data_IF_107449995585
#
_entry.id   IF_107449995585
#
_cell.length_a   1.000
_cell.length_b   1.000
_cell.length_c   1.000
_cell.angle_alpha   90.00
_cell.angle_beta   90.00
_cell.angle_gamma   90.00
#
_symmetry.space_group_name_H-M   'P 1'
#
loop_
_entity.id
_entity.type
_entity.pdbx_description
1 polymer ?
#
# COMPACT_ATOMS: atom_id res chain seq x y z
N UNK A 1 -36.98 -5.40 -10.94
CA UNK A 1 -35.87 -5.75 -11.14
C UNK A 1 -35.42 -4.94 -12.14
N UNK A 2 -34.30 -4.05 -11.49
CA UNK A 2 -33.09 -3.15 -12.56
C UNK A 2 -31.94 -4.23 -12.25
N UNK A 3 -31.68 -4.25 -13.72
CA UNK A 3 -30.05 -4.53 -13.36
C UNK A 3 -28.72 -3.45 -13.10
N UNK A 4 -28.45 -3.46 -11.86
CA UNK A 4 -27.62 -2.30 -11.50
C UNK A 4 -26.34 -3.01 -12.30
N UNK A 5 -26.09 -1.74 -13.49
CA UNK A 5 -24.57 -2.43 -13.77
C UNK A 5 -23.16 -1.41 -13.06
N UNK A 6 -22.74 -2.58 -12.68
CA UNK A 6 -21.69 -2.63 -11.84
C UNK A 6 -20.06 -2.08 -12.66
N UNK A 7 -20.53 -0.85 -12.88
CA UNK A 7 -19.27 -0.32 -13.86
C UNK A 7 -19.19 0.80 -13.28
N UNK A 8 -19.26 1.11 -12.19
CA UNK A 8 -18.87 2.75 -10.99
C UNK A 8 -17.83 2.36 -9.97
N UNK A 9 -17.25 1.34 -9.10
CA UNK A 9 -16.23 1.27 -8.90
C UNK A 9 -15.14 1.21 -8.81
N UNK A 10 -14.61 1.50 -10.03
CA UNK A 10 -13.22 1.98 -10.96
C UNK A 10 -12.92 3.21 -10.23
N UNK A 11 -10.98 3.19 -9.45
CA UNK A 11 -10.52 4.32 -9.04
C UNK A 11 -10.91 5.29 -8.07
N UNK A 12 -10.97 4.47 -7.29
CA UNK A 12 -10.91 5.20 -5.78
C UNK A 12 -10.35 4.16 -4.47
N UNK A 13 -9.03 3.60 -4.95
CA UNK A 13 -8.48 3.08 -4.21
C UNK A 13 -6.74 2.34 -4.55
N UNK A 14 -6.48 3.14 -4.54
CA UNK A 14 -4.94 3.11 -5.28
C UNK A 14 -3.51 3.48 -4.47
N UNK A 15 -3.71 3.19 -2.95
CA UNK A 15 -2.61 3.60 -2.56
C UNK A 15 -2.06 2.46 -1.14
N UNK A 16 -1.51 1.26 -1.66
CA UNK A 16 -1.30 0.29 -0.33
C UNK A 16 0.02 0.48 0.12
N UNK A 17 0.35 1.65 0.85
CA UNK A 17 1.42 2.14 1.14
C UNK A 17 1.82 1.40 2.58
N UNK A 18 2.58 0.67 2.38
CA UNK A 18 3.26 0.05 3.89
C UNK A 18 4.03 1.04 4.55
N UNK A 19 3.01 1.03 5.97
CA UNK A 19 3.59 2.12 7.37
C UNK A 19 4.90 0.87 8.11
N UNK A 20 6.19 0.95 8.08
CA UNK A 20 7.58 0.62 8.89
C UNK A 20 6.73 0.94 9.97
N UNK A 21 7.12 0.45 11.19
CA UNK A 21 6.97 0.57 12.86
C UNK A 21 8.73 0.15 13.04
N UNK A 22 9.08 1.25 12.85
CA UNK A 22 10.33 1.52 13.57
C UNK A 22 11.18 0.82 13.38
N UNK A 23 12.75 0.89 13.54
CA UNK A 23 13.79 0.88 12.95
C UNK A 23 14.41 0.49 11.68
N UNK A 24 13.95 0.89 10.61
CA UNK A 24 13.89 0.45 9.73
C UNK A 24 15.94 1.09 9.04
N UNK A 25 16.37 0.16 8.27
CA UNK A 25 17.38 0.56 6.84
C UNK A 25 16.70 0.58 6.07
N UNK A 26 17.07 2.34 5.83
CA UNK A 26 16.02 3.29 4.64
C UNK A 26 16.67 2.03 3.66
N UNK A 27 15.68 2.38 2.51
CA UNK A 27 15.43 1.15 1.03
C UNK A 27 15.04 1.51 -0.27
N UNK A 28 15.49 0.97 -0.88
CA UNK A 28 14.58 1.12 -2.17
C UNK A 28 13.95 -0.62 -3.14
N UNK A 29 12.92 -0.19 -3.37
CA UNK A 29 12.35 -1.59 -3.83
C UNK A 29 11.64 -1.36 -4.79
N UNK A 30 11.21 -2.24 -5.65
CA UNK A 30 10.05 -2.39 -6.65
C UNK A 30 9.09 -3.02 -6.11
N UNK A 31 7.57 -2.88 -6.06
CA UNK A 31 6.57 -3.04 -5.35
C UNK A 31 5.97 -4.10 -6.68
N UNK A 32 4.99 -5.16 -7.12
CA UNK A 32 4.17 -5.43 -7.18
C UNK A 32 2.87 -5.72 -6.89
N UNK A 33 2.01 -5.66 -7.68
CA UNK A 33 0.61 -5.73 -6.89
C UNK A 33 -0.01 -6.60 -8.31
N UNK A 34 -0.26 -7.83 -8.18
CA UNK A 34 -0.98 -8.88 -8.67
C UNK A 34 -2.55 -8.75 -8.58
N UNK A 35 -3.47 -8.31 -9.31
CA UNK A 35 -4.97 -8.60 -8.80
C UNK A 35 -5.16 -9.69 -10.02
N UNK A 36 -5.88 -10.89 -9.76
CA UNK A 36 -6.93 -12.08 -9.88
C UNK A 36 -8.22 -12.43 -9.44
N UNK A 37 -8.83 -12.76 -10.56
CA UNK A 37 -10.01 -13.08 -10.94
C UNK A 37 -10.08 -14.52 -10.74
N UNK A 38 -11.00 -15.29 -10.12
CA UNK A 38 -10.75 -16.74 -10.06
C UNK A 38 -10.62 -17.41 -9.31
N UNK A 39 -9.53 -18.45 -9.89
CA UNK A 39 -8.17 -19.14 -9.65
C UNK A 39 -7.30 -18.35 -9.40
N UNK A 40 -6.67 -18.78 -8.47
CA UNK A 40 -5.08 -18.45 -8.02
C UNK A 40 -4.34 -17.84 -9.24
N UNK A 41 -3.96 -16.57 -9.73
CA UNK A 41 -2.90 -16.44 -10.53
C UNK A 41 -3.60 -16.09 -12.18
N UNK A 42 -5.24 -16.71 -11.88
CA UNK A 42 -5.88 -16.62 -13.36
C UNK A 42 -6.11 -14.76 -14.08
N UNK A 43 -5.61 -14.69 -14.93
CA UNK A 43 -6.09 -13.33 -15.50
C UNK A 43 -5.21 -12.00 -14.91
N UNK A 44 -3.83 -12.23 -14.05
CA UNK A 44 -3.88 -11.27 -13.57
C UNK A 44 -3.50 -10.00 -14.33
N UNK A 45 -3.88 -8.86 -13.27
CA UNK A 45 -3.44 -7.59 -13.58
C UNK A 45 -2.23 -7.20 -12.80
N UNK A 46 -0.80 -6.51 -13.34
CA UNK A 46 -0.01 -6.64 -12.23
C UNK A 46 0.21 -4.86 -12.62
N UNK A 47 0.83 -4.32 -11.54
CA UNK A 47 0.82 -3.16 -11.52
C UNK A 47 2.33 -3.15 -10.76
N UNK A 48 2.95 -2.01 -11.12
CA UNK A 48 4.60 -2.20 -10.71
C UNK A 48 4.36 -0.66 -10.33
N UNK A 49 5.13 -0.64 -8.88
CA UNK A 49 5.50 0.92 -8.23
C UNK A 49 6.69 0.98 -8.28
N UNK A 50 7.78 2.36 -8.16
CA UNK A 50 8.99 2.09 -7.14
C UNK A 50 8.80 2.63 -5.61
N UNK A 51 9.21 1.92 -4.79
CA UNK A 51 9.00 2.39 -3.40
C UNK A 51 10.70 3.28 -2.75
N UNK A 52 10.29 3.86 -1.79
CA UNK A 52 11.57 4.72 -1.01
C UNK A 52 10.94 4.53 0.40
N UNK A 53 11.62 3.58 1.11
CA UNK A 53 10.57 3.99 2.94
C UNK A 53 12.32 4.61 3.38
N UNK A 54 12.10 4.94 4.57
CA UNK A 54 12.39 5.86 5.38
C UNK A 54 11.66 6.11 6.65
N UNK A 55 11.80 5.52 7.92
CA UNK A 55 10.83 5.10 9.00
C UNK A 55 9.84 5.45 8.61
N UNK A 56 9.01 6.08 9.20
CA UNK A 56 7.62 6.45 9.07
C UNK A 56 6.82 7.64 7.83
N UNK A 57 8.04 7.08 7.21
CA UNK A 57 7.95 8.26 5.57
C UNK A 57 7.73 7.18 4.41
N UNK A 58 7.40 7.30 3.34
CA UNK A 58 7.51 6.42 2.10
C UNK A 58 7.13 7.29 1.11
N UNK A 59 7.44 6.90 0.40
CA UNK A 59 7.46 7.62 -1.50
C UNK A 59 7.13 6.27 -2.33
N UNK A 60 5.76 6.73 -2.99
CA UNK A 60 5.72 5.64 -4.25
C UNK A 60 5.54 6.24 -4.88
N UNK A 61 6.40 5.78 -6.41
CA UNK A 61 6.47 6.16 -7.87
C UNK A 61 5.41 5.11 -8.64
N UNK A 62 4.58 5.57 -9.35
CA UNK A 62 3.83 4.54 -9.73
C UNK A 62 3.46 5.48 -11.62
N UNK A 63 3.42 4.35 -12.54
CA UNK A 63 2.91 5.20 -14.11
C UNK A 63 1.71 4.34 -13.83
N UNK A 64 0.26 4.92 -14.06
CA UNK A 64 -0.69 4.77 -14.43
C UNK A 64 -1.68 5.77 -15.83
N UNK A 65 -1.97 5.06 -16.73
CA UNK A 65 -2.28 4.99 -17.92
C UNK A 65 -1.27 6.46 -18.38
N UNK A 66 -0.37 6.05 -18.48
CA UNK A 66 1.27 6.80 -19.49
C UNK A 66 1.27 8.06 -18.24
N UNK A 67 0.30 8.34 -17.42
CA UNK A 67 0.98 9.51 -16.20
C UNK A 67 1.65 9.45 -15.01
N UNK A 68 2.33 9.47 -14.89
CA UNK A 68 3.39 9.28 -13.50
C UNK A 68 2.55 9.91 -12.47
N UNK A 69 2.66 9.17 -11.43
CA UNK A 69 1.92 9.69 -9.90
C UNK A 69 3.28 9.72 -9.07
N UNK A 70 3.05 10.30 -8.43
CA UNK A 70 4.13 10.08 -6.96
C UNK A 70 3.21 9.97 -5.33
N UNK A 71 3.12 9.19 -4.67
CA UNK A 71 2.44 9.42 -3.35
C UNK A 71 4.20 9.89 -2.28
N UNK A 72 3.54 10.76 -1.41
CA UNK A 72 4.55 10.78 -0.51
C UNK A 72 3.99 10.85 0.65
N UNK A 73 4.30 9.81 1.61
CA UNK A 73 3.33 9.47 3.16
C UNK A 73 4.14 9.97 4.19
N UNK A 74 3.74 10.69 4.96
CA UNK A 74 4.40 11.09 6.20
C UNK A 74 3.99 10.90 7.42
N UNK A 75 4.09 9.83 7.69
CA UNK A 75 3.94 9.08 9.22
C UNK A 75 4.69 9.62 10.36
N UNK A 76 5.40 10.05 10.29
CA UNK A 76 6.44 10.90 11.15
C UNK A 76 5.90 12.53 11.89
N UNK A 77 5.13 12.79 11.12
CA UNK A 77 4.32 14.04 11.47
C UNK A 77 3.40 13.61 12.44
N UNK A 78 3.30 14.99 13.62
CA UNK A 78 2.29 14.74 14.58
C UNK A 78 1.00 14.51 13.94
N UNK A 79 0.52 15.04 13.24
CA UNK A 79 -0.41 14.77 12.49
C UNK A 79 -0.37 14.14 11.15
N UNK A 80 -0.33 12.68 10.75
CA UNK A 80 0.00 12.23 9.60
C UNK A 80 -0.58 12.54 8.27
N UNK A 81 0.06 12.93 7.43
CA UNK A 81 -0.20 13.39 5.95
C UNK A 81 0.25 12.42 4.77
N UNK A 82 -0.68 12.55 3.49
CA UNK A 82 0.12 12.23 2.51
C UNK A 82 -0.17 13.27 1.44
N UNK A 83 0.90 12.80 0.51
CA UNK A 83 0.74 14.06 -0.76
C UNK A 83 0.28 13.24 -2.31
N UNK A 84 -0.31 13.27 -3.19
CA UNK A 84 -0.13 12.85 -4.26
C UNK A 84 0.02 13.84 -5.25
N UNK A 85 1.15 13.53 -5.51
CA UNK A 85 1.67 14.56 -6.50
C UNK A 85 1.78 14.44 -8.31
N UNK A 86 1.12 14.96 -8.82
CA UNK A 86 1.06 14.72 -10.43
C UNK A 86 2.04 15.88 -11.26
N UNK A 87 2.91 15.10 -11.96
CA UNK A 87 4.47 15.82 -11.95
C UNK A 87 4.61 16.72 -13.07
N UNK A 88 3.68 16.10 -14.14
CA UNK A 88 3.63 16.82 -15.32
C UNK A 88 2.44 17.76 -15.05
N UNK A 89 1.83 17.88 -14.64
CA UNK A 89 1.02 19.35 -14.21
C UNK A 89 1.66 20.20 -13.08
N UNK A 90 2.75 19.71 -12.14
CA UNK A 90 3.43 20.32 -11.28
C UNK A 90 1.95 20.98 -10.22
N UNK A 91 1.14 19.98 -9.62
CA UNK A 91 0.26 19.82 -8.99
C UNK A 91 0.14 18.59 -7.80
N UNK A 92 -0.81 18.64 -6.62
CA UNK A 92 -0.68 18.13 -5.73
C UNK A 92 -2.06 18.30 -5.13
N UNK A 93 -2.61 17.23 -4.47
CA UNK A 93 -3.52 17.07 -3.39
C UNK A 93 -3.09 16.61 -2.24
N UNK A 94 -3.86 16.63 -1.18
CA UNK A 94 -3.48 16.26 0.17
C UNK A 94 -4.10 15.76 1.08
N UNK A 95 -4.12 14.52 1.94
CA UNK A 95 -4.92 14.08 2.43
C UNK A 95 -4.93 13.77 4.04
N UNK A 96 -5.10 13.95 5.27
CA UNK A 96 -5.19 13.43 6.19
C UNK A 96 -5.76 11.97 6.81
N UNK A 97 -6.36 11.43 6.23
CA UNK A 97 -6.53 10.19 6.06
C UNK A 97 -6.05 9.15 5.55
N UNK A 98 -4.60 8.71 6.87
CA UNK A 98 -3.64 7.58 6.14
C UNK A 98 -4.62 6.65 6.51
N UNK A 99 -5.11 5.90 5.51
CA UNK A 99 -5.90 4.70 5.39
C UNK A 99 -5.71 4.65 4.66
N UNK A 100 -4.63 3.48 4.06
CA UNK A 100 -4.81 2.78 3.35
C UNK A 100 -5.51 1.42 3.05
N UNK A 101 -6.09 1.16 2.16
CA UNK A 101 -6.83 0.07 2.16
C UNK A 101 -5.63 -1.01 2.89
N UNK A 102 -5.61 -1.92 3.56
CA UNK A 102 -4.63 -2.60 3.98
C UNK A 102 -3.79 -2.18 5.11
N UNK A 103 -3.74 -1.29 5.34
CA UNK A 103 -2.96 -1.02 6.40
C UNK A 103 -3.79 -1.84 7.85
N UNK A 104 -2.85 -2.89 8.31
CA UNK A 104 -3.72 -4.01 9.27
C UNK A 104 -2.57 -3.68 10.18
N UNK A 105 -1.75 -2.66 9.86
CA UNK A 105 -0.32 -2.37 10.90
C UNK A 105 -0.05 -0.82 11.66
N UNK A 106 -1.54 0.11 11.15
CA UNK A 106 -1.62 1.28 12.36
C UNK A 106 -2.94 0.96 12.83
N UNK A 107 -2.85 1.65 14.07
CA UNK A 107 -3.95 1.24 15.05
C UNK A 107 -5.06 1.67 15.16
N UNK A 108 -5.74 1.57 13.43
CA UNK A 108 -7.03 0.84 13.46
C UNK A 108 -7.43 -0.31 14.55
N UNK A 109 -8.19 0.03 15.59
CA UNK A 109 -9.06 -0.91 16.45
C UNK A 109 -9.55 -1.99 15.88
N UNK A 110 -9.04 -2.38 14.61
CA UNK A 110 -9.26 -3.79 14.31
C UNK A 110 -8.66 -5.03 15.12
N UNK A 111 -9.58 -5.33 16.04
CA UNK A 111 -9.10 -6.60 16.63
C UNK A 111 -9.20 -7.90 15.09
N UNK A 112 -7.81 -7.76 14.72
CA UNK A 112 -6.80 -8.97 14.40
C UNK A 112 -6.05 -9.72 15.23
N UNK A 113 -6.56 -11.20 14.59
CA UNK A 113 -5.55 -11.94 14.77
C UNK A 113 -4.49 -12.34 13.87
N UNK A 114 -2.63 -12.92 14.29
CA UNK A 114 -1.35 -13.09 13.96
C UNK A 114 -0.84 -14.06 14.52
N UNK A 115 -0.94 -15.04 13.46
CA UNK A 115 -0.64 -16.44 14.08
C UNK A 115 0.73 -16.48 13.26
N UNK A 116 1.64 -16.83 13.93
CA UNK A 116 2.81 -17.67 13.25
C UNK A 116 3.02 -18.67 12.46
N UNK A 117 3.44 -18.87 11.06
CA UNK A 117 2.89 -20.12 10.60
C UNK A 117 4.54 -20.58 10.10
N UNK A 118 5.48 -19.84 9.43
CA UNK A 118 6.89 -20.58 9.31
C UNK A 118 7.56 -19.27 9.22
N UNK A 119 8.78 -19.70 8.68
CA UNK A 119 10.23 -19.12 8.70
C UNK A 119 10.66 -19.72 7.84
N UNK A 120 10.49 -18.43 6.32
CA UNK A 120 11.34 -18.94 4.57
C UNK A 120 11.50 -17.61 4.14
N UNK A 121 12.73 -18.14 3.23
CA UNK A 121 13.08 -16.93 1.66
C UNK A 121 12.07 -16.50 0.78
N UNK A 122 11.73 -15.20 1.35
CA UNK A 122 11.00 -14.35 0.02
C UNK A 122 11.88 -13.16 -1.15
N UNK A 123 12.18 -13.57 -2.49
CA UNK A 123 13.15 -12.61 -2.95
C UNK A 123 13.94 -12.35 -2.34
N UNK A 124 14.54 -13.61 -1.78
CA UNK A 124 16.20 -14.04 -1.00
C UNK A 124 16.38 -13.52 0.49
N UNK A 125 15.42 -12.75 0.78
CA UNK A 125 15.07 -12.38 2.19
C UNK A 125 14.59 -13.17 3.24
N UNK A 126 15.05 -13.25 4.21
CA UNK A 126 14.49 -14.35 5.65
C UNK A 126 13.63 -13.06 6.07
N UNK A 127 12.25 -14.20 6.11
CA UNK A 127 11.29 -14.04 7.07
C UNK A 127 10.48 -14.60 7.80
N UNK A 128 9.58 -14.13 8.39
CA UNK A 128 8.51 -14.93 9.17
C UNK A 128 7.37 -14.78 8.73
N UNK A 129 6.59 -15.95 8.41
CA UNK A 129 5.01 -16.11 7.87
C UNK A 129 4.60 -15.66 8.79
N UNK A 130 3.31 -15.09 8.59
CA UNK A 130 2.03 -15.02 9.41
C UNK A 130 0.71 -15.57 8.79
N UNK A 131 -0.13 -15.91 9.50
CA UNK A 131 -1.95 -15.58 9.24
C UNK A 131 -2.61 -14.93 10.07
N UNK A 132 -2.61 -13.54 9.06
CA UNK A 132 -3.80 -12.60 9.58
C UNK A 132 -5.50 -13.11 9.59
N UNK A 133 -5.98 -12.73 10.70
CA UNK A 133 -7.43 -13.01 10.33
C UNK A 133 -8.13 -11.49 11.17
N UNK A 134 -9.30 -10.79 10.21
CA UNK A 134 -10.08 -9.81 11.23
C UNK A 134 -11.18 -9.78 10.75
N UNK A 135 -12.25 -9.23 11.55
CA UNK A 135 -13.63 -9.14 10.78
C UNK A 135 -13.85 -7.20 10.08
N UNK A 136 -14.84 -7.62 9.00
CA UNK A 136 -15.25 -6.85 8.75
C UNK A 136 -16.64 -6.00 9.42
N UNK A 137 -16.83 -5.17 8.65
CA UNK A 137 -18.27 -4.03 9.21
C UNK A 137 -18.87 -4.96 9.53
N UNK A 138 -19.15 -6.27 7.86
CA UNK A 138 -20.52 -6.74 7.94
C UNK A 138 -20.72 -7.76 8.49
N UNK A 139 -19.85 -7.96 9.65
CA UNK A 139 -19.21 -9.27 10.10
C UNK A 139 -18.95 -10.43 10.26
N UNK A 140 -18.76 -10.52 8.70
CA UNK A 140 -17.90 -11.55 7.84
C UNK A 140 -16.05 -11.41 8.34
N UNK A 141 -15.50 -12.36 8.39
CA UNK A 141 -14.18 -12.70 8.71
C UNK A 141 -13.60 -12.46 7.53
N UNK A 142 -12.36 -12.30 7.37
CA UNK A 142 -11.15 -12.14 6.22
C UNK A 142 -10.15 -12.70 6.55
N UNK A 143 -9.28 -12.98 6.26
CA UNK A 143 -7.75 -13.39 6.32
C UNK A 143 -7.05 -12.89 5.17
N UNK A 144 -5.50 -13.07 5.81
CA UNK A 144 -4.70 -12.85 4.64
C UNK A 144 -3.35 -13.53 4.90
N UNK A 145 -2.43 -13.80 4.25
CA UNK A 145 -0.86 -13.66 4.72
C UNK A 145 -0.24 -12.71 4.28
N UNK A 146 1.08 -12.75 5.71
CA UNK A 146 1.92 -11.72 5.67
C UNK A 146 3.54 -12.48 5.99
N UNK A 147 4.52 -12.08 4.91
CA UNK A 147 5.93 -12.17 5.24
C UNK A 147 6.62 -11.00 5.62
N UNK A 148 7.15 -11.07 7.05
CA UNK A 148 7.82 -10.02 7.49
C UNK A 148 9.68 -9.74 7.09
N UNK A 149 10.22 -9.55 6.71
CA UNK A 149 11.33 -9.58 6.93
C UNK A 149 12.38 -9.25 8.08
N UNK A 150 12.98 -10.15 8.34
CA UNK A 150 13.41 -10.54 9.86
C UNK A 150 14.80 -9.64 9.37
N UNK A 151 15.21 -9.27 8.99
CA UNK A 151 16.36 -8.02 8.78
C UNK A 151 16.03 -7.32 8.66
N UNK A 152 15.16 -6.45 8.12
CA UNK A 152 14.37 -5.36 7.99
C UNK A 152 13.14 -4.92 9.35
N UNK A 153 13.37 -5.55 10.80
CA UNK A 153 12.31 -4.98 11.64
C UNK A 153 10.93 -5.82 11.71
N UNK A 154 10.94 -7.06 10.69
CA UNK A 154 9.54 -7.33 10.54
C UNK A 154 8.76 -6.44 9.14
N UNK A 155 9.40 -5.36 8.71
CA UNK A 155 8.92 -5.23 7.77
C UNK A 155 8.02 -6.05 6.83
N UNK A 156 7.04 -6.12 6.37
CA UNK A 156 6.33 -7.11 5.33
C UNK A 156 7.24 -6.86 4.26
N UNK A 157 7.17 -7.62 3.17
CA UNK A 157 7.93 -7.55 2.16
C UNK A 157 6.84 -8.43 1.20
N UNK A 158 6.11 -8.90 1.62
CA UNK A 158 4.94 -10.01 0.44
C UNK A 158 3.64 -9.76 1.66
N UNK A 159 2.10 -9.94 0.67
CA UNK A 159 1.14 -9.55 1.53
C UNK A 159 -0.05 -10.67 0.44
N UNK A 160 -0.84 -11.29 1.01
CA UNK A 160 -1.53 -12.11 -0.02
C UNK A 160 -2.61 -12.06 0.72
N UNK A 161 -3.92 -11.36 -0.03
CA UNK A 161 -5.32 -11.11 0.49
C UNK A 161 -6.53 -11.97 -0.26
N UNK A 162 -7.36 -12.33 0.21
CA UNK A 162 -8.66 -13.38 -0.63
C UNK A 162 -9.53 -12.83 0.01
N UNK A 163 -10.66 -12.45 -1.48
CA UNK A 163 -11.78 -11.51 -0.73
C UNK A 163 -12.79 -12.14 -2.40
N UNK A 164 -14.43 -12.63 -2.19
CA UNK A 164 -15.13 -12.64 -2.96
C UNK A 164 -14.48 -13.42 -4.57
N UNK A 165 -13.79 -14.07 -4.81
CA UNK A 165 -13.45 -14.80 -5.86
C UNK A 165 -11.85 -13.84 -6.71
N UNK A 166 -11.76 -12.74 -5.61
CA UNK A 166 -10.55 -12.15 -5.90
C UNK A 166 -9.02 -12.40 -5.17
N UNK A 167 -8.12 -12.55 -5.82
CA UNK A 167 -6.55 -12.79 -5.05
C UNK A 167 -6.03 -11.24 -5.13
N UNK A 168 -5.44 -10.47 -4.23
CA UNK A 168 -4.34 -9.72 -4.12
C UNK A 168 -3.00 -10.09 -3.62
N UNK A 169 -2.12 -10.06 -4.67
CA UNK A 169 -0.56 -10.06 -3.72
C UNK A 169 0.55 -9.06 -4.17
N UNK A 170 0.95 -8.25 -3.09
CA UNK A 170 1.55 -7.22 -3.01
C UNK A 170 2.86 -7.96 -2.69
N UNK A 171 4.06 -7.63 -3.46
CA UNK A 171 5.33 -7.96 -3.03
C UNK A 171 6.76 -7.57 -3.39
N UNK A 172 7.50 -7.05 -2.55
CA UNK A 172 8.64 -6.18 -2.88
C UNK A 172 9.47 -6.72 -3.71
N UNK A 173 10.72 -6.61 -4.72
CA UNK A 173 11.21 -7.09 -4.94
C UNK A 173 12.42 -5.77 -5.13
N UNK A 174 13.90 -6.50 -5.57
CA UNK A 174 15.25 -5.78 -6.36
C UNK A 174 15.44 -4.83 -4.46
N UNK A 175 15.00 -5.36 -3.25
CA UNK A 175 15.11 -4.46 -2.23
C UNK A 175 16.71 -4.18 -1.98
N UNK A 176 17.07 -2.65 -2.18
CA UNK A 176 18.20 -2.26 -2.01
C UNK A 176 18.48 -1.26 -0.67
N UNK A 177 18.88 -1.99 0.53
CA UNK A 177 18.91 -1.28 1.70
C UNK A 177 20.25 -0.42 1.20
N UNK A 178 19.99 1.05 1.39
CA UNK A 178 20.81 2.17 1.67
C UNK A 178 20.24 3.79 2.50
N UNK A 179 20.86 4.58 2.47
CA UNK A 179 20.49 6.06 3.15
C UNK A 179 20.04 6.69 2.01
N UNK A 180 18.60 7.43 2.72
CA UNK A 180 18.19 7.66 1.29
C UNK A 180 17.92 9.38 1.81
N UNK A 181 17.77 9.98 0.35
CA UNK A 181 17.81 11.42 0.75
C UNK A 181 16.49 11.93 1.32
N UNK A 182 16.77 12.85 2.36
CA UNK A 182 15.26 13.41 2.95
C UNK A 182 14.61 14.55 2.39
N UNK A 183 15.36 14.80 0.93
CA UNK A 183 13.94 15.29 -0.08
C UNK A 183 13.33 14.98 -0.59
N UNK A 184 13.52 13.43 -1.08
CA UNK A 184 12.62 12.19 -1.31
C UNK A 184 11.00 12.35 -0.91
N UNK A 185 10.85 12.71 0.28
CA UNK A 185 10.03 12.80 1.10
C UNK A 185 9.16 13.88 1.14
N UNK A 186 9.61 14.85 0.51
CA UNK A 186 9.31 16.18 0.40
C UNK A 186 8.41 16.87 -0.68
N UNK A 187 7.69 17.97 -0.85
CA UNK A 187 6.69 18.24 -2.06
C UNK A 187 8.09 19.40 -2.68
N UNK A 188 8.11 18.90 -4.20
CA UNK A 188 9.13 19.41 -5.08
C UNK A 188 8.77 21.15 -5.03
N UNK A 189 9.84 21.80 -5.58
CA UNK A 189 9.46 23.70 -5.39
C UNK A 189 8.76 23.44 -6.68
N UNK A 190 7.74 24.62 -6.81
CA UNK A 190 6.72 24.92 -7.87
C UNK A 190 5.47 24.11 -8.32
N UNK A 191 5.61 23.53 -7.10
CA UNK A 191 3.88 22.32 -7.03
C UNK A 191 2.58 23.17 -6.14
N UNK A 192 1.49 22.83 -6.63
CA UNK A 192 0.76 24.19 -6.60
C UNK A 192 -0.39 22.96 -5.75
N UNK A 193 -0.56 23.27 -4.54
CA UNK A 193 -2.00 22.29 -3.87
C UNK A 193 -3.38 22.65 -5.10
N UNK A 194 -4.05 21.46 -4.80
CA UNK A 194 -5.35 21.62 -5.72
C UNK A 194 -6.43 20.88 -4.51
N UNK A 195 -7.59 21.43 -4.36
CA UNK A 195 -8.34 20.39 -3.67
C UNK A 195 -9.47 19.83 -4.50
N UNK A 196 -9.66 18.46 -4.22
CA UNK A 196 -11.05 17.77 -4.58
C UNK A 196 -11.98 17.88 -4.37
N UNK A 197 -13.13 18.76 -5.53
CA UNK A 197 -14.09 18.81 -4.09
C UNK A 197 -14.75 17.12 -3.47
N UNK A 198 -15.08 17.58 -1.98
CA UNK A 198 -15.71 15.35 -1.90
C UNK A 198 -17.04 15.97 -2.36
N UNK A 199 -17.01 14.86 -3.29
CA UNK A 199 -17.83 14.32 -3.99
C UNK A 199 -19.19 13.83 -3.25
N UNK A 200 -20.38 14.55 -2.92
CA UNK A 200 -21.40 14.19 -1.77
C UNK A 200 -21.37 12.67 -2.09
N UNK A 201 -22.06 11.71 -0.90
CA UNK A 201 -22.25 10.32 -0.55
C UNK A 201 -23.42 10.28 -1.97
N UNK A 202 -23.28 9.39 -3.10
CA UNK A 202 -24.30 9.21 -3.96
C UNK A 202 -25.21 8.65 -2.77
N UNK A 203 -27.20 9.16 -3.23
CA UNK A 203 -27.77 8.87 -2.52
C UNK A 203 -28.49 7.61 -2.49
#
# INVERSE_FOLDING_TARGET
MIKMSIYSALLSAFLFIFTPQQVLADYIADQFVTISQGEIGANPRIFSAKIYSQKKKLRMEVVIAGRRSINISRGDREQPISWDLMPDEKMYTESHHLGSPGDFTSESKQDYEKVFLAKEPVAGIMTNKFKLSWKESDGSRRSGLVWEAIEFDNAPIRQEFFSNNQHLLLQLANVKVQKLDPTLFEIPEGYKKISVPKKPPNP
#
